data_IF_616670649293
#
_entry.id   IF_616670649293
#
_cell.length_a   1.000
_cell.length_b   1.000
_cell.length_c   1.000
_cell.angle_alpha   90.00
_cell.angle_beta   90.00
_cell.angle_gamma   90.00
#
_symmetry.space_group_name_H-M   'P 1'
#
loop_
_entity.id
_entity.type
_entity.pdbx_description
1 polymer ?
#
# COMPACT_ATOMS: atom_id res chain seq x y z
N UNK A 1 17.92 2.22 0.24
CA UNK A 1 16.80 2.90 -0.37
C UNK A 1 15.70 1.99 -0.41
N UNK A 2 14.28 1.43 0.83
CA UNK A 2 13.40 0.32 1.25
C UNK A 2 12.24 1.05 0.04
N UNK A 3 11.35 0.03 -0.49
CA UNK A 3 10.46 0.35 -1.00
C UNK A 3 9.16 -0.22 -1.02
N UNK A 4 8.30 0.08 0.06
CA UNK A 4 7.26 -0.92 0.08
C UNK A 4 6.35 -0.75 -1.01
N UNK A 5 5.34 -1.54 -1.16
CA UNK A 5 4.21 -1.63 -2.12
C UNK A 5 3.36 -2.16 -1.92
N UNK A 6 2.36 -1.14 -1.70
CA UNK A 6 0.83 -1.34 -1.21
C UNK A 6 0.33 -1.86 -2.09
N UNK A 7 -0.35 -2.80 -2.75
CA UNK A 7 -1.92 -3.43 -3.57
C UNK A 7 -3.16 -3.46 -2.61
N UNK A 8 -3.83 -2.80 -3.13
CA UNK A 8 -5.54 -2.79 -2.22
C UNK A 8 -6.65 -2.60 -3.10
N UNK A 9 -7.74 -2.38 -2.99
CA UNK A 9 -8.85 -2.29 -3.81
C UNK A 9 -8.77 -1.18 -3.91
N UNK A 10 -9.98 -0.71 -4.85
CA UNK A 10 -9.95 1.29 -5.12
C UNK A 10 -11.15 1.51 -3.83
N UNK A 11 -11.02 2.61 -3.51
CA UNK A 11 -12.05 3.51 -2.49
C UNK A 11 -11.36 3.72 -1.74
N UNK A 12 -10.22 3.64 -1.61
CA UNK A 12 -9.12 4.00 -0.15
C UNK A 12 -9.27 6.07 -0.93
N UNK A 13 -9.62 6.81 0.45
CA UNK A 13 -9.17 8.57 0.04
C UNK A 13 -7.76 8.58 -0.03
N UNK A 14 -7.28 9.62 -0.32
CA UNK A 14 -6.24 10.48 -0.01
C UNK A 14 -5.32 10.38 1.23
N UNK A 15 -6.62 11.30 2.20
CA UNK A 15 -6.01 11.14 3.71
C UNK A 15 -5.85 9.55 4.27
N UNK A 16 -6.56 8.76 3.87
CA UNK A 16 -5.79 7.28 4.03
C UNK A 16 -4.74 6.76 3.38
N UNK A 17 -4.44 7.17 2.39
CA UNK A 17 -3.34 6.85 1.78
C UNK A 17 -1.85 7.69 2.44
N UNK A 18 -2.76 9.10 2.93
CA UNK A 18 -1.27 9.60 3.29
C UNK A 18 -0.82 9.86 4.89
N UNK A 19 -2.08 8.92 5.63
CA UNK A 19 -1.71 8.23 6.62
C UNK A 19 -0.99 7.17 6.88
N UNK A 20 -2.07 6.38 6.19
CA UNK A 20 -1.05 4.93 5.89
C UNK A 20 0.52 4.80 5.63
N UNK A 21 0.68 5.74 4.35
CA UNK A 21 1.99 6.18 4.33
C UNK A 21 3.00 6.89 5.36
N UNK A 22 2.39 7.41 5.91
CA UNK A 22 3.17 7.83 7.37
C UNK A 22 3.34 6.88 8.04
N UNK A 23 2.25 5.93 8.69
CA UNK A 23 2.27 4.98 10.01
C UNK A 23 3.55 3.96 9.17
N UNK A 24 3.49 3.43 8.03
CA UNK A 24 4.53 2.31 7.62
C UNK A 24 6.31 3.56 7.38
N UNK A 25 6.14 4.67 6.85
CA UNK A 25 7.31 5.16 6.66
C UNK A 25 7.82 5.22 8.46
N UNK A 26 7.18 5.50 9.54
CA UNK A 26 7.82 5.45 10.61
C UNK A 26 7.96 4.50 11.55
N UNK A 27 7.08 3.06 11.03
CA UNK A 27 7.54 2.21 11.00
C UNK A 27 9.13 1.75 10.66
N UNK A 28 9.24 1.82 9.18
CA UNK A 28 10.44 1.48 8.46
C UNK A 28 11.55 2.34 9.29
N UNK A 29 11.33 3.34 9.13
CA UNK A 29 12.52 4.42 9.83
C UNK A 29 13.26 3.61 12.03
N UNK A 30 12.12 3.01 12.39
CA UNK A 30 11.99 2.78 13.77
C UNK A 30 12.79 1.64 13.65
N UNK A 31 11.96 0.95 12.87
CA UNK A 31 12.92 -0.60 12.97
C UNK A 31 13.91 -0.98 12.34
N UNK A 32 14.14 -0.62 10.69
CA UNK A 32 15.41 -0.61 9.77
C UNK A 32 16.46 0.48 9.93
N UNK A 33 16.03 1.27 10.83
CA UNK A 33 17.00 2.67 10.65
C UNK A 33 17.17 3.08 9.70
N UNK A 34 16.06 2.96 8.87
CA UNK A 34 16.54 4.21 6.96
C UNK A 34 15.88 5.81 7.23
N UNK A 35 16.30 6.72 6.67
CA UNK A 35 15.74 7.78 6.62
C UNK A 35 14.39 8.22 6.06
N UNK A 36 13.49 8.56 6.67
CA UNK A 36 11.92 8.99 5.88
C UNK A 36 12.45 9.58 4.57
N UNK A 37 13.31 10.34 4.35
CA UNK A 37 13.53 10.70 2.85
C UNK A 37 14.21 9.33 1.90
N UNK A 38 14.35 8.62 2.62
CA UNK A 38 15.18 7.59 1.40
C UNK A 38 14.06 6.33 1.64
N UNK A 39 12.85 6.56 2.50
CA UNK A 39 11.96 5.29 2.33
C UNK A 39 10.68 5.81 1.61
N UNK A 40 10.55 4.82 0.42
CA UNK A 40 9.26 4.83 -0.42
C UNK A 40 8.19 4.06 -0.32
N UNK A 41 6.63 4.31 -0.72
CA UNK A 41 6.05 3.93 -0.24
C UNK A 41 4.86 4.12 -1.32
N UNK A 42 4.63 2.35 -2.21
CA UNK A 42 4.23 2.96 -3.15
C UNK A 42 2.50 2.32 -3.20
N UNK A 43 1.48 2.79 -3.82
CA UNK A 43 -0.06 2.08 -3.80
C UNK A 43 -0.03 1.89 -4.89
N UNK A 44 -0.94 1.01 -5.21
CA UNK A 44 -1.65 0.46 -6.40
C UNK A 44 -2.79 0.26 -6.23
N UNK A 45 -3.90 1.02 -6.66
CA UNK A 45 -5.11 0.89 -6.72
C UNK A 45 -5.62 -0.19 -7.72
N UNK A 46 -6.11 -0.91 -7.22
CA UNK A 46 -6.46 -2.52 -8.17
C UNK A 46 -8.01 -2.42 -7.97
N UNK A 47 -8.72 -2.42 -9.48
CA UNK A 47 -10.33 -3.11 -9.55
C UNK A 47 -10.77 -4.05 -9.21
N UNK A 48 -11.65 -4.31 -8.80
CA UNK A 48 -11.97 -5.93 -8.66
C UNK A 48 -11.76 -6.69 -9.54
N UNK A 49 -12.70 -6.22 -10.49
CA UNK A 49 -12.49 -6.98 -12.09
C UNK A 49 -10.81 -7.27 -12.32
N UNK A 50 -9.50 -6.89 -11.51
CA UNK A 50 -8.65 -7.48 -11.90
C UNK A 50 -7.80 -7.86 -10.23
N UNK A 51 -8.80 -8.70 -9.58
CA UNK A 51 -8.02 -8.87 -8.13
C UNK A 51 -9.05 -10.06 -7.96
N UNK A 52 -7.98 -11.39 -8.20
CA UNK A 52 -8.55 -12.70 -8.42
C UNK A 52 -7.67 -13.80 -7.30
N UNK A 53 -8.99 -14.37 -6.44
CA UNK A 53 -8.46 -14.97 -5.39
C UNK A 53 -9.18 -16.60 -5.23
N UNK A 54 -8.30 -17.50 -5.66
CA UNK A 54 -8.90 -18.96 -5.97
C UNK A 54 -9.29 -19.15 -7.09
N UNK A 55 -8.77 -18.19 -8.13
CA UNK A 55 -9.41 -18.08 -9.33
C UNK A 55 -10.58 -17.53 -9.90
N UNK A 56 -11.43 -16.64 -8.51
CA UNK A 56 -12.35 -15.91 -8.53
C UNK A 56 -12.18 -14.68 -8.65
N UNK A 57 -12.80 -13.93 -9.52
CA UNK A 57 -12.50 -12.50 -9.48
C UNK A 57 -13.32 -11.98 -8.13
N UNK A 58 -13.16 -10.91 -7.48
CA UNK A 58 -13.59 -10.40 -6.62
C UNK A 58 -15.06 -9.57 -7.25
N UNK A 59 -14.74 -9.33 -8.30
CA UNK A 59 -16.32 -8.60 -8.84
C UNK A 59 -16.96 -9.59 -9.18
N UNK A 60 -17.00 -10.68 -9.38
CA UNK A 60 -18.08 -11.83 -9.32
C UNK A 60 -18.21 -12.11 -7.92
N UNK A 61 -18.46 -11.81 -7.03
CA UNK A 61 -18.74 -12.28 -5.33
C UNK A 61 -19.42 -11.05 -4.81
#
# INVERSE_FOLDING_TARGET
MPVVHVEMWLGRTNGQKQELARAITEAMVRITNTSPEATIVIFSDVPKENWAQGGVLSSET
#
